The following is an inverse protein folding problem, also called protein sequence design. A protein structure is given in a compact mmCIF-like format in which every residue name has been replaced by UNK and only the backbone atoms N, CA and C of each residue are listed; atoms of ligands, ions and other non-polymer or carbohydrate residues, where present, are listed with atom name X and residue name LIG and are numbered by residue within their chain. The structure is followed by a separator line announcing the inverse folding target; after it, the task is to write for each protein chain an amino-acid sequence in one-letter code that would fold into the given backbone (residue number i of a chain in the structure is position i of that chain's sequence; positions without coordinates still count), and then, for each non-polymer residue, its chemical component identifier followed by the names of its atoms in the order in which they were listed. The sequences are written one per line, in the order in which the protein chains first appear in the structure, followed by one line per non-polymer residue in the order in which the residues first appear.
data_IF_643654125543
#
_entry.id   IF_643654125543
#
_cell.length_a   1.000
_cell.length_b   1.000
_cell.length_c   1.000
_cell.angle_alpha   90.00
_cell.angle_beta   90.00
_cell.angle_gamma   90.00
#
_symmetry.space_group_name_H-M   'P 1'
#
loop_
_entity.id
_entity.type
_entity.pdbx_description
1 polymer ?
#
# COMPACT_ATOMS: atom_id res chain seq x y z
N UNK A 1 12.11 -26.26 -0.29
CA UNK A 1 10.63 -26.71 -0.35
C UNK A 1 9.49 -25.93 -0.02
N UNK A 2 8.53 -26.06 -0.08
CA UNK A 2 7.28 -24.52 -0.66
C UNK A 2 6.93 -24.45 0.74
N UNK A 3 6.50 -23.46 1.05
CA UNK A 3 6.40 -22.29 1.87
C UNK A 3 4.71 -22.20 1.99
N UNK A 4 4.00 -21.97 2.67
CA UNK A 4 3.23 -21.61 2.25
C UNK A 4 2.45 -20.22 2.61
N UNK A 5 2.19 -19.53 1.97
CA UNK A 5 2.30 -17.82 1.64
C UNK A 5 2.00 -17.32 3.09
N UNK A 6 0.21 -17.55 2.92
CA UNK A 6 0.09 -17.26 4.66
C UNK A 6 0.94 -16.93 5.81
N UNK A 7 1.52 -18.03 6.09
CA UNK A 7 2.18 -18.62 7.35
C UNK A 7 3.85 -17.40 6.83
N UNK A 8 4.26 -16.99 5.60
CA UNK A 8 5.01 -16.72 5.47
C UNK A 8 5.23 -14.76 6.21
N UNK A 9 3.83 -14.65 5.60
CA UNK A 9 2.69 -13.17 6.06
C UNK A 9 3.32 -13.04 7.45
N UNK A 10 2.51 -13.70 8.04
CA UNK A 10 2.24 -13.71 9.44
C UNK A 10 3.67 -13.98 10.08
N UNK A 11 4.79 -14.61 9.66
CA UNK A 11 5.92 -14.52 10.20
C UNK A 11 7.03 -13.04 10.33
N UNK A 12 6.54 -12.29 9.06
CA UNK A 12 7.06 -11.59 8.66
C UNK A 12 6.08 -10.26 9.56
N UNK A 13 4.90 -10.26 9.67
CA UNK A 13 4.34 -9.07 9.94
C UNK A 13 4.74 -9.47 11.64
N UNK A 14 4.74 -10.51 12.14
CA UNK A 14 4.99 -10.60 13.60
C UNK A 14 7.01 -9.66 13.43
N UNK A 15 7.81 -10.07 12.97
CA UNK A 15 8.89 -9.70 13.04
C UNK A 15 8.84 -7.89 13.00
N UNK A 16 8.07 -7.87 12.51
CA UNK A 16 7.97 -6.11 11.84
C UNK A 16 7.52 -5.57 13.12
N UNK A 17 6.34 -6.26 14.03
CA UNK A 17 6.08 -5.64 14.99
C UNK A 17 6.62 -5.83 16.39
N UNK A 18 7.69 -7.06 16.55
CA UNK A 18 8.39 -7.35 17.32
C UNK A 18 9.24 -6.06 17.27
N UNK A 19 10.22 -5.81 15.91
CA UNK A 19 11.34 -5.23 16.09
C UNK A 19 10.46 -3.36 16.45
N UNK A 20 9.49 -3.12 16.09
CA UNK A 20 8.79 -1.91 16.70
C UNK A 20 8.15 -1.70 17.93
N UNK A 21 7.97 -2.78 18.81
CA UNK A 21 7.76 -3.25 20.21
C UNK A 21 9.56 -2.97 21.04
N UNK A 22 10.07 -2.95 20.35
CA UNK A 22 11.45 -3.28 20.76
C UNK A 22 11.94 -1.59 20.58
N UNK A 23 11.86 -1.05 19.78
CA UNK A 23 11.66 0.31 19.73
C UNK A 23 11.43 1.47 20.54
N UNK A 24 9.98 1.02 20.52
CA UNK A 24 8.97 1.73 21.51
C UNK A 24 9.89 1.64 23.02
N UNK A 25 10.13 0.37 23.27
CA UNK A 25 10.52 0.09 24.83
C UNK A 25 12.26 0.56 25.14
N UNK A 26 12.67 0.33 23.89
CA UNK A 26 13.99 1.19 24.26
C UNK A 26 14.48 1.78 22.84
N UNK A 27 13.97 2.90 23.20
CA UNK A 27 14.11 4.34 22.07
C UNK A 27 15.48 4.48 22.05
N UNK A 28 16.96 4.53 23.35
CA UNK A 28 17.50 4.86 22.96
C UNK A 28 18.92 3.71 22.65
N UNK A 29 18.59 2.77 22.44
CA UNK A 29 19.14 1.24 21.77
C UNK A 29 20.23 1.27 21.06
N UNK A 30 21.11 1.05 21.43
CA UNK A 30 22.32 0.84 20.16
C UNK A 30 22.07 0.18 18.96
N UNK A 31 20.64 -0.90 19.67
CA UNK A 31 20.54 -1.20 18.35
C UNK A 31 19.12 -1.00 17.39
N UNK A 32 19.62 0.45 17.52
CA UNK A 32 17.80 0.62 17.14
C UNK A 32 17.41 1.27 15.85
N UNK A 33 18.59 1.69 15.00
CA UNK A 33 19.05 1.48 13.65
C UNK A 33 18.94 0.63 12.76
N UNK A 34 19.38 -0.25 13.38
CA UNK A 34 19.88 -1.78 12.96
C UNK A 34 18.13 -2.40 13.10
N UNK A 35 17.63 -2.23 14.10
CA UNK A 35 16.52 -3.09 13.95
C UNK A 35 14.94 -2.05 12.49
N UNK A 36 15.33 -0.68 13.17
CA UNK A 36 14.31 0.01 12.31
C UNK A 36 14.69 0.18 10.67
N UNK A 37 16.22 -0.53 10.39
CA UNK A 37 16.45 -0.93 9.19
C UNK A 37 15.66 -2.35 8.61
N UNK A 38 16.12 -3.51 9.77
CA UNK A 38 15.40 -4.41 9.44
C UNK A 38 13.38 -4.69 9.37
N UNK A 39 12.69 -3.99 10.09
CA UNK A 39 11.67 -3.86 9.82
C UNK A 39 11.43 -3.17 8.57
N UNK A 40 11.97 -1.93 8.17
CA UNK A 40 11.84 -1.62 6.42
C UNK A 40 12.31 -2.38 5.99
N UNK A 41 12.87 -2.71 5.57
CA UNK A 41 13.31 -3.92 4.43
C UNK A 41 12.14 -4.89 4.26
N UNK A 42 12.18 -5.41 5.27
CA UNK A 42 10.85 -6.49 5.70
C UNK A 42 9.29 -5.81 5.46
N UNK A 43 9.20 -5.02 5.51
CA UNK A 43 8.11 -4.04 5.63
C UNK A 43 7.97 -3.88 3.60
N UNK A 44 9.32 -3.41 2.91
CA UNK A 44 9.26 -3.53 1.63
C UNK A 44 8.87 -4.51 0.96
N UNK A 45 9.40 -5.99 1.15
CA UNK A 45 9.51 -6.98 0.82
C UNK A 45 8.03 -7.73 0.45
N UNK A 46 7.34 -7.74 1.78
CA UNK A 46 5.85 -7.95 1.76
C UNK A 46 4.85 -7.29 0.91
N UNK A 47 5.50 -5.91 1.06
CA UNK A 47 4.68 -4.80 0.19
C UNK A 47 4.89 -4.83 -0.95
N UNK A 48 5.73 -5.41 -1.76
CA UNK A 48 6.61 -6.17 -3.08
C UNK A 48 5.23 -7.18 -3.46
N UNK A 49 5.78 -8.26 -2.74
CA UNK A 49 5.28 -9.37 -2.83
C UNK A 49 3.59 -9.32 -3.08
N UNK A 50 3.14 -8.39 -2.37
CA UNK A 50 1.64 -8.40 -2.36
C UNK A 50 1.27 -7.48 -3.62
N UNK A 51 2.10 -6.42 -3.95
CA UNK A 51 1.85 -5.71 -5.16
C UNK A 51 1.80 -6.60 -6.33
N UNK A 52 2.85 -7.16 -6.31
CA UNK A 52 3.28 -8.44 -7.41
C UNK A 52 2.03 -9.41 -7.95
N UNK A 53 1.36 -9.97 -6.67
CA UNK A 53 -0.12 -10.79 -6.87
C UNK A 53 -1.18 -10.20 -6.98
N UNK A 54 -0.85 -8.52 -6.47
CA UNK A 54 -2.70 -7.71 -7.36
C UNK A 54 -2.17 -7.59 -8.83
N UNK A 55 -0.98 -7.33 -9.07
CA UNK A 55 -0.27 -7.35 -10.68
C UNK A 55 -1.34 -8.46 -11.17
N UNK A 56 -0.68 -9.88 -10.62
CA UNK A 56 -1.34 -10.88 -11.22
C UNK A 56 -2.72 -11.13 -12.08
N UNK A 57 -3.51 -10.50 -10.71
CA UNK A 57 -4.35 -10.65 -11.05
C UNK A 57 -5.17 -9.43 -11.68
N UNK A 58 -4.88 -8.27 -11.60
CA UNK A 58 -5.10 -7.47 -12.47
C UNK A 58 -4.77 -7.78 -14.08
N UNK A 59 -3.75 -7.97 -14.42
CA UNK A 59 -3.47 -8.24 -15.77
C UNK A 59 -4.61 -9.44 -16.08
N UNK A 60 -5.02 -10.01 -15.65
CA UNK A 60 -6.15 -11.20 -15.69
C UNK A 60 -7.68 -10.63 -15.55
N UNK A 61 -7.68 -9.40 -14.99
CA UNK A 61 -8.39 -8.75 -14.89
C UNK A 61 -9.64 -9.15 -13.78
N UNK A 62 -8.88 -9.63 -12.93
CA UNK A 62 -9.66 -10.54 -11.54
C UNK A 62 -9.65 -9.43 -10.58
N UNK A 63 -11.16 -8.39 -11.09
CA UNK A 63 -10.53 -7.53 -10.35
C UNK A 63 -10.85 -6.92 -8.51
N UNK A 64 -11.34 -8.48 -8.31
CA UNK A 64 -11.73 -8.75 -6.68
C UNK A 64 -10.80 -9.02 -6.30
N UNK A 65 -9.97 -9.76 -6.42
CA UNK A 65 -8.64 -10.45 -5.64
C UNK A 65 -7.65 -9.47 -5.93
N UNK A 66 -7.28 -8.76 -7.12
CA UNK A 66 -6.67 -7.55 -7.22
C UNK A 66 -6.44 -6.41 -6.45
N UNK A 67 -7.97 -5.91 -5.96
CA UNK A 67 -8.59 -4.70 -5.20
C UNK A 67 -7.71 -5.22 -3.73
N UNK A 68 -8.29 -6.50 -2.88
CA UNK A 68 -7.63 -6.86 -2.11
C UNK A 68 -5.98 -7.06 -1.76
N UNK A 69 -5.72 -7.49 -2.63
CA UNK A 69 -3.76 -7.40 -2.41
C UNK A 69 -3.64 -5.44 -2.59
N UNK A 70 -4.13 -5.11 -3.51
CA UNK A 70 -3.35 -3.61 -3.48
C UNK A 70 -4.12 -3.08 -2.46
N UNK A 71 -5.16 -3.03 -1.79
CA UNK A 71 -5.88 -2.70 -0.26
C UNK A 71 -4.45 -2.89 0.88
N UNK A 72 -4.51 -4.15 0.94
CA UNK A 72 -3.34 -4.71 2.01
C UNK A 72 -2.21 -4.01 2.08
N UNK A 73 -1.74 -4.39 0.21
CA UNK A 73 -0.03 -2.99 0.55
C UNK A 73 -0.39 -1.65 1.37
N UNK A 74 -1.47 -1.06 1.21
CA UNK A 74 -1.65 0.22 1.52
C UNK A 74 -2.46 0.22 2.95
N UNK A 75 -2.84 -0.72 3.50
CA UNK A 75 -2.98 -0.77 4.85
C UNK A 75 -2.19 -1.61 6.06
N UNK A 76 -1.27 -2.18 5.32
CA UNK A 76 -0.20 -3.03 6.17
C UNK A 76 1.32 -2.25 5.80
N UNK A 77 1.32 -2.18 4.39
CA UNK A 77 2.58 -1.77 4.11
C UNK A 77 2.88 0.23 4.04
N UNK A 78 1.82 0.78 4.43
CA UNK A 78 1.69 2.44 4.25
C UNK A 78 3.15 3.11 3.84
N UNK A 79 4.01 2.63 4.61
CA UNK A 79 5.53 3.75 4.53
C UNK A 79 6.24 3.15 3.65
N UNK A 80 5.99 2.33 2.75
CA UNK A 80 6.83 2.01 1.44
C UNK A 80 6.06 2.71 0.29
N UNK A 81 7.01 2.20 -0.96
CA UNK A 81 6.91 2.58 -2.25
C UNK A 81 5.79 2.41 -3.06
N UNK A 82 5.63 1.02 -2.52
CA UNK A 82 4.85 0.18 -3.59
C UNK A 82 3.36 0.67 -2.80
N UNK A 83 3.10 1.73 -1.88
CA UNK A 83 2.14 1.69 -1.50
C UNK A 83 1.26 2.87 -2.06
N UNK A 84 2.87 3.96 -2.53
CA UNK A 84 1.92 4.46 -3.46
C UNK A 84 1.51 4.04 -5.20
N UNK A 85 1.97 3.03 -5.30
CA UNK A 85 1.99 2.25 -6.53
C UNK A 85 0.73 1.32 -6.56
N UNK A 86 0.35 0.94 -5.20
CA UNK A 86 -1.18 0.32 -5.14
C UNK A 86 -2.15 1.26 -5.06
N UNK A 87 -2.38 2.20 -4.61
CA UNK A 87 -3.36 3.44 -4.97
C UNK A 87 -3.31 3.23 -6.16
N UNK A 88 -2.28 3.98 -7.16
CA UNK A 88 -2.78 4.10 -8.64
C UNK A 88 -3.51 2.87 -9.16
N UNK A 89 -2.99 1.58 -8.72
CA UNK A 89 -3.60 0.07 -9.61
C UNK A 89 -5.31 -0.01 -8.66
N UNK A 90 -5.30 0.69 -8.06
CA UNK A 90 -6.60 0.59 -7.12
C UNK A 90 -7.53 1.47 -7.83
N UNK A 91 -6.77 2.58 -8.32
CA UNK A 91 -7.67 3.81 -8.80
C UNK A 91 -7.86 3.22 -10.34
N UNK A 92 -7.01 2.16 -10.82
CA UNK A 92 -7.05 1.44 -12.30
C UNK A 92 -8.14 0.55 -12.18
N UNK A 93 -8.28 -0.52 -10.86
CA UNK A 93 -9.38 -1.69 -10.75
C UNK A 93 -10.44 -0.93 -10.58
N UNK A 94 -10.82 0.10 -9.86
CA UNK A 94 -12.04 0.66 -9.36
C UNK A 94 -12.90 1.43 -10.83
N UNK A 95 -11.85 1.86 -11.56
CA UNK A 95 -12.19 2.51 -12.80
C UNK A 95 -12.94 1.54 -13.74
N UNK A 96 -11.96 0.26 -13.99
CA UNK A 96 -12.64 -0.56 -14.70
C UNK A 96 -13.61 -1.48 -14.67
N UNK A 97 -14.21 -1.46 -13.13
CA UNK A 97 -15.33 -1.80 -12.75
C UNK A 97 -16.52 -1.05 -12.50
N UNK A 98 -15.84 0.48 -12.76
CA UNK A 98 -17.04 0.73 -12.73
C UNK A 98 -17.58 1.46 -11.26
N UNK A 99 -16.84 1.55 -10.50
CA UNK A 99 -16.72 1.75 -8.77
C UNK A 99 -16.35 2.95 -8.36
N UNK A 100 -17.36 4.07 -9.18
CA UNK A 100 -16.93 5.15 -9.21
C UNK A 100 -16.62 5.90 -7.69
N UNK A 101 -17.25 5.81 -6.46
CA UNK A 101 -17.24 6.41 -5.41
C UNK A 101 -15.70 5.73 -4.65
N UNK A 102 -15.60 4.59 -5.14
CA UNK A 102 -14.31 3.80 -4.84
C UNK A 102 -12.93 5.21 -5.49
N UNK A 103 -12.80 4.79 -6.35
CA UNK A 103 -12.39 5.25 -7.41
C UNK A 103 -11.93 6.94 -6.82
N UNK A 104 -13.64 7.52 -6.66
CA UNK A 104 -12.85 8.70 -6.40
C UNK A 104 -12.42 8.76 -4.89
N UNK A 105 -12.93 8.29 -3.79
CA UNK A 105 -12.25 8.47 -2.39
C UNK A 105 -10.64 7.85 -2.72
N UNK A 106 -10.57 7.01 -3.17
CA UNK A 106 -9.58 6.11 -3.13
C UNK A 106 -7.93 7.34 -3.71
N UNK A 107 -8.72 8.69 -4.97
CA UNK A 107 -8.15 9.38 -5.91
C UNK A 107 -7.46 10.83 -4.59
N UNK A 108 -8.62 10.95 -3.83
CA UNK A 108 -8.89 11.94 -2.71
C UNK A 108 -7.64 11.54 -2.02
N UNK A 109 -7.46 10.27 -1.49
CA UNK A 109 -6.83 10.14 -0.55
C UNK A 109 -4.96 9.97 -0.79
N UNK A 110 -4.97 9.27 -2.54
CA UNK A 110 -3.23 9.78 -2.76
C UNK A 110 -2.95 10.93 -3.21
N UNK A 111 -4.25 11.89 -3.66
CA UNK A 111 -3.61 13.15 -3.87
C UNK A 111 -3.54 13.70 -2.63
N UNK A 112 -3.96 13.36 -1.78
CA UNK A 112 -3.31 14.46 -0.24
C UNK A 112 -1.92 13.99 0.03
N UNK A 113 -1.95 12.44 0.13
CA UNK A 113 -0.58 11.77 0.53
C UNK A 113 0.59 12.27 -0.70
N UNK A 114 0.24 12.25 -2.06
CA UNK A 114 1.46 12.45 -2.73
C UNK A 114 0.92 13.98 -3.81
N UNK A 115 0.49 15.10 -3.46
CA UNK A 115 0.11 15.94 -3.76
C UNK A 115 0.90 16.87 -5.29
N UNK A 116 2.29 16.56 -5.20
CA UNK A 116 3.38 16.52 -6.55
C UNK A 116 3.31 15.38 -7.59
N UNK A 117 2.93 14.98 -6.84
CA UNK A 117 3.35 13.10 -7.73
C UNK A 117 2.56 13.13 -9.46
N UNK A 118 3.23 13.62 -10.63
CA UNK A 118 2.51 13.71 -11.44
C UNK A 118 1.71 12.55 -12.31
N UNK A 119 1.84 11.07 -11.70
CA UNK A 119 1.25 10.50 -12.48
C UNK A 119 -0.04 10.09 -11.50
N UNK A 120 0.22 10.31 -10.20
CA UNK A 120 -1.09 10.73 -9.45
C UNK A 120 -2.23 11.69 -10.21
N UNK A 121 -1.97 12.63 -10.46
CA UNK A 121 -2.21 13.93 -10.83
C UNK A 121 -3.20 13.56 -12.42
N UNK A 122 -2.34 12.49 -13.00
CA UNK A 122 -3.64 12.21 -14.27
C UNK A 122 -3.70 10.78 -14.20
N UNK A 123 -3.37 9.96 -12.97
CA UNK A 123 -5.08 9.42 -12.66
C UNK A 123 -5.93 9.49 -11.78
N UNK A 124 -5.77 10.57 -11.66
CA UNK A 124 -6.89 10.97 -11.12
C UNK A 124 -7.84 12.55 -11.19
N UNK A 125 -7.46 12.73 -12.49
CA UNK A 125 -7.63 14.11 -13.10
C UNK A 125 -9.29 14.12 -13.22
N UNK A 126 -9.94 13.10 -13.29
CA UNK A 126 -11.32 13.11 -13.63
C UNK A 126 -12.09 13.90 -12.53
N UNK A 127 -11.09 13.66 -10.98
CA UNK A 127 -11.92 14.10 -9.59
C UNK A 127 -11.18 15.36 -9.23
N UNK A 128 -10.29 15.83 -9.73
CA UNK A 128 -9.02 17.47 -9.43
C UNK A 128 -9.70 18.11 -8.80
N UNK A 129 -11.26 18.41 -9.39
CA UNK A 129 -12.12 19.63 -8.70
C UNK A 129 -12.67 18.74 -6.99
N UNK A 130 -12.78 17.43 -6.81
CA UNK A 130 -13.05 16.73 -5.50
C UNK A 130 -12.11 17.65 -4.46
N UNK A 131 -10.97 17.59 -4.70
CA UNK A 131 -9.95 18.04 -3.77
C UNK A 131 -10.44 19.24 -3.67
N UNK A 132 -10.65 19.57 -4.35
CA UNK A 132 -10.41 21.44 -3.97
C UNK A 132 -11.47 21.57 -3.31
N UNK A 133 -12.41 20.88 -2.83
CA UNK A 133 -13.95 21.30 -2.80
C UNK A 133 -13.81 21.54 -1.47
N UNK A 134 -13.79 21.96 -0.26
CA UNK A 134 -13.58 21.32 0.93
C UNK A 134 -15.09 21.85 1.34
N UNK A 135 -15.33 21.30 1.31
CA UNK A 135 -16.49 21.96 2.09
C UNK A 135 -17.61 22.55 1.90
N UNK A 136 -17.65 22.76 1.07
CA UNK A 136 -18.76 23.89 0.73
C UNK A 136 -19.72 23.04 1.09
#
# INVERSE_FOLDING_TARGET
MWRKPDLDAQYGLTAISTYRTLLAIYPNSPLRDAAEQRAAKLEQWFATKDYKTGMYYLRRKAYDPAILYFRDVIRLYPNTPKSRDAYLRLVQAFHAIRYREDERETCMAVRQLYPSDKQVGLACAAYADSTALPSS
#
